data_IF_582260034121
#
_entry.id   IF_582260034121
#
_cell.length_a   1.000
_cell.length_b   1.000
_cell.length_c   1.000
_cell.angle_alpha   90.00
_cell.angle_beta   90.00
_cell.angle_gamma   90.00
#
_symmetry.space_group_name_H-M   'P 1'
#
loop_
_entity.id
_entity.type
_entity.pdbx_description
1 polymer ?
#
# COMPACT_ATOMS: atom_id res chain seq x y z
N UNK A 1 1.56 -7.75 10.77
CA UNK A 1 2.39 -6.51 10.40
C UNK A 1 1.85 -5.86 9.18
N UNK A 2 1.53 -4.52 8.99
CA UNK A 2 1.39 -3.10 8.34
C UNK A 2 2.18 -3.41 6.96
N UNK A 3 1.57 -3.38 6.19
CA UNK A 3 2.23 -3.58 4.47
C UNK A 3 1.87 -1.68 3.91
N UNK A 4 2.45 -1.33 3.76
CA UNK A 4 2.83 0.29 2.70
C UNK A 4 2.86 0.26 1.39
N UNK A 5 1.82 0.41 0.44
CA UNK A 5 2.53 0.20 -0.68
C UNK A 5 2.59 1.12 -1.35
N UNK A 6 3.99 1.04 -1.64
CA UNK A 6 4.87 1.70 -2.80
C UNK A 6 4.45 2.17 -4.17
N UNK A 7 3.77 2.89 -4.70
CA UNK A 7 3.21 2.42 -6.54
C UNK A 7 4.17 4.23 -7.00
N UNK A 8 5.56 4.29 -6.47
CA UNK A 8 5.82 5.19 -6.82
C UNK A 8 5.15 6.95 -6.89
N UNK A 9 4.34 7.11 -5.71
CA UNK A 9 3.99 7.98 -5.83
C UNK A 9 2.92 7.73 -3.95
N UNK A 10 2.68 8.92 -3.24
CA UNK A 10 2.06 9.03 -1.80
C UNK A 10 2.93 9.42 -0.78
N UNK A 11 2.23 9.47 0.09
CA UNK A 11 3.05 10.02 1.57
C UNK A 11 3.46 8.96 1.82
N UNK A 12 4.12 8.22 1.64
CA UNK A 12 5.31 6.86 1.84
C UNK A 12 5.22 7.35 3.65
N UNK A 13 6.37 8.73 3.53
CA UNK A 13 6.91 8.69 4.57
C UNK A 13 6.40 9.71 5.89
N UNK A 14 4.86 10.09 6.27
CA UNK A 14 3.89 10.70 6.52
C UNK A 14 3.24 9.30 7.23
N UNK A 15 3.01 8.27 6.24
CA UNK A 15 2.29 7.12 6.64
C UNK A 15 2.94 6.04 7.77
N UNK A 16 4.31 5.83 7.21
CA UNK A 16 5.38 5.56 7.96
C UNK A 16 5.93 6.27 9.76
N UNK A 17 6.08 7.23 9.32
CA UNK A 17 6.12 8.00 10.62
C UNK A 17 5.18 7.58 11.77
N UNK A 18 3.83 8.32 11.07
CA UNK A 18 2.42 7.61 12.04
C UNK A 18 2.52 5.78 12.79
N UNK A 19 2.94 5.35 11.82
CA UNK A 19 2.76 4.20 12.13
C UNK A 19 3.81 3.65 13.14
N UNK A 20 4.93 4.15 12.90
CA UNK A 20 6.41 4.28 13.96
C UNK A 20 6.42 5.09 15.15
N UNK A 21 5.68 6.04 15.14
CA UNK A 21 4.41 7.04 16.45
C UNK A 21 3.97 6.19 16.96
N UNK A 22 2.91 4.95 16.57
CA UNK A 22 1.64 4.44 17.13
C UNK A 22 2.81 3.61 17.79
N UNK A 23 3.55 3.04 17.20
CA UNK A 23 4.39 1.28 17.37
C UNK A 23 4.21 0.38 16.47
N UNK A 24 3.28 0.56 15.97
CA UNK A 24 2.83 -0.10 14.95
C UNK A 24 4.03 -0.73 13.96
N UNK A 25 4.19 -2.05 14.02
CA UNK A 25 5.02 -2.45 12.83
C UNK A 25 4.48 -2.43 11.65
N UNK A 26 5.45 -1.90 10.39
CA UNK A 26 5.00 -1.24 8.92
C UNK A 26 6.24 -1.76 8.45
N UNK A 27 6.15 -2.23 7.10
CA UNK A 27 7.52 -2.19 6.01
C UNK A 27 6.51 -1.35 4.97
N UNK A 28 7.15 -1.14 3.97
CA UNK A 28 6.95 -0.95 2.58
C UNK A 28 6.84 -1.86 1.67
N UNK A 29 5.79 -2.17 0.38
CA UNK A 29 5.59 -3.04 -0.14
C UNK A 29 5.99 -2.53 -1.78
N UNK A 30 6.62 -2.64 -2.42
CA UNK A 30 7.35 -1.82 -3.64
C UNK A 30 7.60 -3.08 -4.87
N UNK A 31 6.79 -4.49 -4.29
CA UNK A 31 7.15 -5.04 -4.98
C UNK A 31 5.94 -6.47 -5.03
N UNK A 32 5.32 -7.47 -6.04
CA UNK A 32 4.40 -7.91 -5.64
C UNK A 32 4.93 -9.04 -4.20
N UNK A 33 6.09 -9.85 -4.46
CA UNK A 33 6.80 -10.27 -3.52
C UNK A 33 7.01 -10.33 -2.24
N UNK A 34 6.82 -8.61 -1.91
CA UNK A 34 7.01 -8.42 -0.43
C UNK A 34 5.68 -8.19 -0.03
N UNK A 35 4.55 -8.97 -0.54
CA UNK A 35 3.07 -9.20 0.26
C UNK A 35 3.03 -10.01 1.04
N UNK A 36 4.14 -11.20 0.95
CA UNK A 36 3.72 -12.49 2.04
C UNK A 36 4.40 -11.71 3.40
N UNK A 37 3.30 -11.86 4.38
CA UNK A 37 3.28 -11.85 5.83
C UNK A 37 2.80 -10.60 6.24
N UNK A 38 2.44 -9.42 5.29
CA UNK A 38 1.65 -8.69 5.33
C UNK A 38 -0.11 -8.97 6.12
N UNK A 39 -0.26 -8.23 6.70
CA UNK A 39 -1.68 -8.97 7.56
C UNK A 39 -2.93 -7.72 7.34
N UNK A 40 -2.14 -6.45 7.47
CA UNK A 40 -3.14 -4.93 7.31
C UNK A 40 -2.38 -4.38 6.36
N UNK A 41 -3.24 -3.65 4.96
CA UNK A 41 -2.63 -2.89 3.85
C UNK A 41 -3.46 -1.36 3.85
N UNK A 42 -2.16 -0.55 4.09
CA UNK A 42 -2.40 1.21 3.37
C UNK A 42 -2.09 0.92 2.13
N UNK A 43 -2.96 1.68 1.45
CA UNK A 43 -2.47 2.24 0.07
C UNK A 43 -2.51 3.64 0.19
N UNK A 44 -1.49 4.61 0.56
CA UNK A 44 -1.27 5.73 0.39
C UNK A 44 -1.71 6.68 -1.22
N UNK A 45 -2.75 7.18 -1.58
CA UNK A 45 -2.86 8.28 -2.26
C UNK A 45 -2.30 9.47 -2.52
N UNK A 46 -1.74 10.30 -4.02
CA UNK A 46 -1.83 11.73 -3.48
C UNK A 46 -2.36 12.11 -5.35
N UNK A 47 -2.76 12.82 -6.00
CA UNK A 47 -3.16 13.24 -7.19
C UNK A 47 -4.03 12.61 -7.77
N UNK A 48 -3.85 12.55 -9.06
CA UNK A 48 -5.21 12.36 -10.25
C UNK A 48 -5.07 10.46 -9.96
N UNK A 49 -6.62 10.20 -9.61
CA UNK A 49 -6.64 8.57 -9.97
C UNK A 49 -6.14 7.79 -10.79
N UNK A 50 -6.15 8.01 -12.10
CA UNK A 50 -5.43 7.38 -13.18
C UNK A 50 -4.63 7.37 -12.98
N UNK A 51 -3.59 8.25 -12.37
CA UNK A 51 -2.00 8.13 -12.39
C UNK A 51 -1.41 7.34 -11.67
N UNK A 52 -2.46 6.94 -10.56
CA UNK A 52 -2.35 6.31 -9.30
C UNK A 52 -2.46 4.73 -10.04
N UNK A 53 -3.64 4.83 -10.88
CA UNK A 53 -3.67 3.20 -11.47
C UNK A 53 -2.50 2.83 -12.36
N UNK A 54 -2.24 3.81 -13.50
CA UNK A 54 -1.01 3.42 -14.03
C UNK A 54 0.36 3.15 -13.16
N UNK A 55 0.15 3.81 -12.36
CA UNK A 55 1.71 3.18 -11.78
C UNK A 55 1.65 2.38 -11.04
N UNK A 56 0.56 1.89 -10.24
CA UNK A 56 0.22 0.35 -9.68
C UNK A 56 0.35 -0.81 -10.43
N UNK A 57 -0.13 -0.44 -12.05
CA UNK A 57 0.25 -1.42 -12.75
C UNK A 57 1.47 -1.55 -13.43
N UNK A 58 2.42 -0.38 -13.79
CA UNK A 58 3.43 -0.28 -13.66
C UNK A 58 4.58 -1.06 -13.29
N UNK A 59 3.92 -1.10 -11.58
CA UNK A 59 4.43 -1.79 -10.52
C UNK A 59 4.56 -2.97 -10.38
N UNK A 60 3.29 -3.51 -11.24
CA UNK A 60 2.98 -4.81 -11.29
C UNK A 60 2.10 -5.04 -9.60
N UNK A 61 1.70 -4.15 -9.02
CA UNK A 61 1.43 -4.01 -7.75
C UNK A 61 -0.31 -3.87 -8.14
N UNK A 62 -1.00 -3.70 -9.23
CA UNK A 62 -2.46 -3.70 -9.13
C UNK A 62 -3.02 -5.09 -9.01
N UNK A 63 -2.96 -6.28 -9.97
CA UNK A 63 -3.32 -7.58 -9.16
C UNK A 63 -3.11 -7.70 -7.59
N UNK A 64 -2.38 -7.92 -7.37
CA UNK A 64 -2.31 -8.25 -5.68
C UNK A 64 -2.85 -7.39 -4.91
N UNK A 65 -3.12 -6.22 -5.15
CA UNK A 65 -3.96 -5.16 -4.35
C UNK A 65 -5.49 -5.45 -4.92
N UNK A 66 -5.79 -5.60 -6.05
CA UNK A 66 -6.81 -6.42 -6.42
C UNK A 66 -7.35 -7.76 -5.64
N UNK A 67 -6.73 -8.63 -5.61
CA UNK A 67 -7.06 -9.58 -4.98
C UNK A 67 -6.75 -9.71 -3.54
N UNK A 68 -6.00 -8.65 -2.81
CA UNK A 68 -6.01 -8.48 -1.35
C UNK A 68 -7.84 -8.05 -0.81
N UNK A 69 -8.03 -7.06 -1.73
CA UNK A 69 -9.64 -6.30 -2.08
C UNK A 69 -10.54 -7.53 -1.43
N UNK A 70 -10.31 -8.28 -3.08
CA UNK A 70 -11.60 -9.57 -3.41
C UNK A 70 -11.25 -10.47 -2.22
N UNK A 71 -10.55 -10.62 -1.33
CA UNK A 71 -10.23 -11.76 -0.08
C UNK A 71 -11.08 -10.81 1.34
N UNK A 72 -11.44 -9.59 1.11
CA UNK A 72 -11.61 -9.05 2.45
C UNK A 72 -10.98 -8.99 3.53
N UNK A 73 -9.48 -8.39 2.82
CA UNK A 73 -8.68 -8.33 4.18
C UNK A 73 -8.74 -7.03 4.59
N UNK A 74 -8.08 -6.44 5.43
CA UNK A 74 -8.02 -5.14 6.30
C UNK A 74 -7.13 -4.74 5.37
N UNK A 75 -7.99 -3.70 4.90
CA UNK A 75 -7.26 -2.58 3.92
C UNK A 75 -7.78 -0.94 4.63
N UNK A 76 -6.93 -0.24 4.37
CA UNK A 76 -7.11 1.21 4.11
C UNK A 76 -6.40 2.49 3.22
N UNK A 77 -7.47 2.32 2.09
CA UNK A 77 -7.05 4.18 1.15
C UNK A 77 -7.24 4.91 1.69
N UNK A 78 -5.77 5.93 1.41
CA UNK A 78 -5.86 7.38 2.29
C UNK A 78 -5.82 8.04 0.60
N UNK A 79 -6.73 8.83 0.58
CA UNK A 79 -7.04 9.96 -0.57
C UNK A 79 -6.53 9.27 -2.08
#
# INVERSE_FOLDING_TARGET
MIGIVDYGAGNLRSVKKALDFLGAESRIVAAPGEIEGIEKMILPGVGAFRAAMEKLQEKDLFRPVAQWLAADRPFLGIC
#
